data_IF_185548951321
#
_entry.id   IF_185548951321
#
_cell.length_a   1.000
_cell.length_b   1.000
_cell.length_c   1.000
_cell.angle_alpha   90.00
_cell.angle_beta   90.00
_cell.angle_gamma   90.00
#
_symmetry.space_group_name_H-M   'P 1'
#
loop_
_entity.id
_entity.type
_entity.pdbx_description
1 polymer ?
#
# COMPACT_ATOMS: atom_id res chain seq x y z
N UNK A 1 10.74 -23.43 -9.76
CA UNK A 1 11.80 -23.41 -11.29
C UNK A 1 11.20 -23.53 -12.70
N UNK A 2 10.31 -25.15 -12.58
CA UNK A 2 9.46 -25.85 -13.43
C UNK A 2 8.57 -24.84 -14.01
N UNK A 3 7.95 -23.66 -13.47
CA UNK A 3 7.12 -23.03 -13.77
C UNK A 3 7.33 -21.87 -14.27
N UNK A 4 8.13 -21.27 -14.17
CA UNK A 4 9.18 -20.14 -14.70
C UNK A 4 9.42 -20.86 -15.82
N UNK A 5 10.21 -22.44 -15.85
CA UNK A 5 10.68 -22.32 -17.33
C UNK A 5 9.64 -22.69 -18.01
N UNK A 6 8.40 -23.45 -18.09
CA UNK A 6 7.26 -23.89 -18.83
C UNK A 6 6.78 -22.69 -19.46
N UNK A 7 6.42 -21.49 -18.41
CA UNK A 7 5.56 -20.50 -18.78
C UNK A 7 6.84 -18.99 -19.63
N UNK A 8 7.74 -19.19 -19.46
CA UNK A 8 8.73 -18.23 -19.92
C UNK A 8 8.79 -17.08 -19.05
N UNK A 9 7.90 -17.19 -18.74
CA UNK A 9 7.43 -16.02 -17.02
C UNK A 9 8.52 -15.12 -16.45
N UNK A 10 8.49 -13.96 -16.26
CA UNK A 10 10.24 -13.41 -15.20
C UNK A 10 9.56 -13.38 -13.72
N UNK A 11 7.96 -13.45 -13.43
CA UNK A 11 7.71 -13.31 -12.16
C UNK A 11 6.41 -14.12 -11.90
N UNK A 12 6.33 -15.21 -11.13
CA UNK A 12 5.00 -15.83 -10.93
C UNK A 12 4.64 -15.49 -9.46
N UNK A 13 2.87 -15.10 -10.05
CA UNK A 13 2.16 -14.58 -8.56
C UNK A 13 1.40 -16.06 -8.88
N UNK A 14 0.51 -16.19 -7.06
CA UNK A 14 0.05 -17.10 -6.66
C UNK A 14 -1.63 -15.91 -6.34
N UNK A 15 -2.72 -17.07 -6.32
CA UNK A 15 -3.71 -16.11 -5.37
C UNK A 15 -3.30 -17.29 -3.69
N UNK A 16 -4.30 -16.15 -2.73
CA UNK A 16 -3.94 -16.53 -1.64
C UNK A 16 -4.74 -16.16 -0.54
N UNK A 17 -4.83 -16.58 0.66
CA UNK A 17 -5.47 -16.32 1.31
C UNK A 17 -5.15 -15.79 3.07
N UNK A 18 -6.03 -14.97 3.53
CA UNK A 18 -5.68 -15.02 5.13
C UNK A 18 -7.19 -14.79 5.78
N UNK A 19 -7.02 -15.14 7.21
CA UNK A 19 -7.71 -14.99 8.19
C UNK A 19 -7.30 -13.18 8.84
N UNK A 20 -8.32 -12.56 8.89
CA UNK A 20 -7.87 -10.95 9.87
C UNK A 20 -8.10 -11.37 11.04
N UNK A 21 -7.03 -10.52 12.04
CA UNK A 21 -7.28 -11.06 13.74
C UNK A 21 -8.75 -10.96 14.18
N UNK A 22 -9.39 -9.38 13.73
CA UNK A 22 -10.73 -9.54 14.11
C UNK A 22 -11.65 -9.63 13.40
N UNK A 23 -11.84 -10.93 12.52
CA UNK A 23 -12.66 -11.66 11.90
C UNK A 23 -12.21 -12.90 11.34
N UNK A 24 -13.56 -13.90 11.64
CA UNK A 24 -13.79 -15.51 11.34
C UNK A 24 -13.74 -15.70 10.09
N UNK A 25 -13.73 -14.66 9.15
CA UNK A 25 -14.16 -15.04 7.64
C UNK A 25 -12.59 -14.85 7.05
N UNK A 26 -12.67 -15.85 6.60
CA UNK A 26 -11.21 -16.06 5.51
C UNK A 26 -11.47 -14.68 4.84
N UNK A 27 -10.58 -14.47 3.78
CA UNK A 27 -10.51 -13.58 2.77
C UNK A 27 -9.61 -14.07 1.79
N UNK A 28 -10.09 -14.38 0.70
CA UNK A 28 -9.52 -14.95 -0.51
C UNK A 28 -9.21 -13.67 -1.64
N UNK A 29 -7.81 -13.37 -2.09
CA UNK A 29 -7.20 -12.41 -2.96
C UNK A 29 -7.24 -12.54 -4.32
N UNK A 30 -7.92 -12.88 -5.13
CA UNK A 30 -7.86 -13.24 -6.59
C UNK A 30 -6.87 -11.88 -7.16
N UNK A 31 -6.15 -12.59 -7.91
CA UNK A 31 -5.22 -11.58 -8.86
C UNK A 31 -6.04 -11.27 -10.57
N UNK A 32 -6.05 -10.49 -11.20
CA UNK A 32 -6.11 -10.78 -12.83
C UNK A 32 -5.66 -11.78 -13.15
N UNK A 33 -5.62 -12.02 -14.45
CA UNK A 33 -5.35 -13.35 -15.41
C UNK A 33 -3.90 -13.54 -15.77
N UNK A 34 -3.66 -11.94 -16.17
CA UNK A 34 -2.47 -11.54 -17.04
C UNK A 34 -2.40 -9.82 -16.64
N UNK A 35 -1.24 -9.70 -16.52
CA UNK A 35 -0.85 -8.15 -16.66
C UNK A 35 0.05 -7.86 -17.48
N UNK A 36 -0.50 -7.09 -18.69
CA UNK A 36 0.32 -6.03 -19.35
C UNK A 36 0.33 -4.65 -19.68
N UNK A 37 1.35 -4.36 -19.59
CA UNK A 37 1.69 -2.80 -20.11
C UNK A 37 1.58 -1.97 -18.35
N UNK A 38 2.27 -2.39 -17.66
CA UNK A 38 2.63 -1.71 -16.12
C UNK A 38 1.33 -1.54 -15.54
N UNK A 39 0.02 -2.92 -16.10
CA UNK A 39 -1.01 -3.13 -15.02
C UNK A 39 -0.45 -3.59 -13.68
N UNK A 40 0.63 -4.45 -13.40
CA UNK A 40 0.97 -5.23 -12.44
C UNK A 40 1.22 -3.50 -11.54
N UNK A 41 2.24 -2.90 -11.70
CA UNK A 41 2.58 -1.36 -10.67
C UNK A 41 1.41 -0.69 -10.53
N UNK A 42 0.39 -0.61 -11.77
CA UNK A 42 -0.91 0.20 -11.22
C UNK A 42 -1.79 -0.75 -10.12
N UNK A 43 -1.65 -1.90 -10.13
CA UNK A 43 -2.67 -2.92 -9.32
C UNK A 43 -1.63 -2.79 -7.63
N UNK A 44 -0.29 -2.67 -8.04
CA UNK A 44 0.52 -2.53 -7.09
C UNK A 44 -0.34 -1.35 -5.91
N UNK A 45 -0.36 -0.15 -6.64
CA UNK A 45 -0.86 1.26 -6.81
C UNK A 45 -2.27 1.21 -6.06
N UNK A 46 -3.09 0.18 -6.80
CA UNK A 46 -4.64 0.54 -6.30
C UNK A 46 -5.10 -1.40 -5.07
N UNK A 47 -3.60 -1.50 -4.82
CA UNK A 47 -4.09 -2.48 -3.90
C UNK A 47 -3.94 -2.00 -2.56
N UNK A 48 -5.38 -1.30 -1.86
CA UNK A 48 -6.34 -0.81 -0.33
C UNK A 48 -5.18 -1.60 0.32
N UNK A 49 -4.45 -2.90 0.33
CA UNK A 49 -4.01 -3.90 0.83
C UNK A 49 -2.27 -3.97 0.79
N UNK A 50 -1.79 -3.07 0.90
CA UNK A 50 -0.38 -2.50 0.94
C UNK A 50 0.39 -3.84 1.87
N UNK A 51 -0.35 -4.33 2.79
CA UNK A 51 0.56 -5.72 3.11
C UNK A 51 0.99 -6.95 2.71
N UNK A 52 -0.01 -7.64 1.66
CA UNK A 52 0.45 -8.64 1.38
C UNK A 52 0.63 -8.40 -0.62
N UNK A 53 0.42 -7.58 -1.55
CA UNK A 53 0.28 -8.06 -2.96
C UNK A 53 0.92 -8.64 -3.76
N UNK A 54 2.08 -9.97 -3.16
CA UNK A 54 2.82 -10.78 -3.80
C UNK A 54 3.80 -12.23 -2.85
N UNK A 55 3.63 -11.87 -1.33
CA UNK A 55 4.43 -12.42 -0.26
C UNK A 55 5.42 -13.66 -0.32
N UNK A 56 5.37 -14.45 -1.78
CA UNK A 56 6.69 -14.70 -2.11
C UNK A 56 6.07 -14.97 -3.70
N UNK A 57 6.99 -14.24 -4.16
CA UNK A 57 6.83 -14.48 -5.76
C UNK A 57 8.04 -15.07 -6.37
N UNK A 58 7.56 -16.05 -6.95
CA UNK A 58 8.97 -16.76 -7.58
C UNK A 58 9.50 -15.81 -8.54
N UNK A 59 10.75 -15.21 -8.53
CA UNK A 59 11.07 -14.30 -9.78
C UNK A 59 12.41 -15.22 -10.68
N UNK A 60 12.46 -14.92 -12.01
CA UNK A 60 13.36 -15.35 -12.17
C UNK A 60 14.87 -14.18 -12.30
N UNK A 61 16.02 -14.92 -11.98
CA UNK A 61 17.27 -14.76 -11.33
C UNK A 61 17.54 -13.33 -12.36
N UNK A 62 17.28 -13.80 -13.88
CA UNK A 62 17.86 -12.33 -14.49
C UNK A 62 16.79 -11.31 -14.22
N UNK A 63 15.50 -10.87 -13.95
CA UNK A 63 14.95 -9.97 -13.84
C UNK A 63 15.44 -8.77 -12.46
N UNK A 64 15.94 -9.48 -11.87
CA UNK A 64 16.60 -9.04 -10.39
C UNK A 64 17.55 -8.49 -10.92
N UNK A 65 18.66 -9.04 -11.85
CA UNK A 65 20.27 -9.04 -11.81
C UNK A 65 20.60 -8.17 -10.66
N UNK A 66 21.73 -6.79 -11.46
CA UNK A 66 22.43 -5.99 -10.89
C UNK A 66 21.36 -4.75 -10.72
N UNK A 67 20.35 -4.34 -11.27
CA UNK A 67 19.41 -3.15 -10.96
C UNK A 67 18.91 -3.09 -9.61
N UNK A 68 17.88 -4.43 -9.45
CA UNK A 68 17.05 -4.51 -8.04
C UNK A 68 17.77 -5.25 -7.29
N UNK A 69 17.99 -4.31 -6.59
CA UNK A 69 18.54 -4.92 -4.88
C UNK A 69 17.84 -4.63 -3.30
N UNK A 70 16.93 -4.88 -2.45
CA UNK A 70 17.51 -5.02 -1.16
C UNK A 70 17.82 -3.20 -0.74
N UNK A 71 16.71 -1.99 -0.36
CA UNK A 71 17.42 -0.75 0.36
C UNK A 71 17.45 -1.50 1.19
N UNK A 72 18.56 -1.41 2.30
CA UNK A 72 19.00 -1.46 3.59
C UNK A 72 18.73 -0.51 4.04
N UNK A 73 18.37 0.17 4.29
CA UNK A 73 17.83 2.01 4.66
C UNK A 73 16.14 2.18 5.24
N UNK A 74 15.59 1.00 4.58
CA UNK A 74 14.09 0.82 4.76
C UNK A 74 13.61 -0.68 5.00
N UNK A 75 12.53 -0.17 5.90
CA UNK A 75 12.30 -1.41 6.53
C UNK A 75 11.33 -2.34 6.08
N UNK A 76 10.48 -1.53 4.81
CA UNK A 76 9.65 -2.15 4.29
C UNK A 76 10.14 -2.94 2.77
N UNK A 77 9.62 -3.49 2.33
CA UNK A 77 10.27 -4.38 1.04
C UNK A 77 9.35 -3.90 0.14
N UNK A 78 8.45 -2.48 0.11
CA UNK A 78 7.68 -1.60 -0.94
C UNK A 78 8.60 -0.75 -1.40
N UNK A 79 8.94 -0.65 -1.45
CA UNK A 79 10.46 0.46 -2.23
C UNK A 79 10.84 -0.64 -3.21
N UNK A 80 10.96 -1.74 -3.04
CA UNK A 80 12.09 -3.34 -4.06
C UNK A 80 10.77 -4.03 -4.93
N UNK A 81 9.93 -4.09 -4.54
CA UNK A 81 8.40 -4.54 -5.17
C UNK A 81 7.81 -3.78 -6.35
N UNK A 82 8.13 -2.03 -5.69
CA UNK A 82 7.73 -1.56 -7.01
C UNK A 82 8.78 -1.28 -7.97
N UNK A 83 9.92 -1.02 -7.30
CA UNK A 83 11.18 -1.63 -8.64
C UNK A 83 10.84 -2.92 -9.54
N UNK A 84 10.51 -3.84 -9.01
CA UNK A 84 10.51 -4.94 -9.68
C UNK A 84 9.17 -4.71 -10.67
N UNK A 85 8.36 -3.91 -11.03
CA UNK A 85 7.21 -3.68 -11.30
C UNK A 85 7.12 -2.56 -12.16
N UNK A 86 8.38 -1.40 -11.99
CA UNK A 86 8.66 -1.04 -12.62
C UNK A 86 9.81 -1.35 -14.17
N UNK A 87 10.18 -2.59 -13.77
CA UNK A 87 11.05 -3.35 -15.27
C UNK A 87 10.06 -3.88 -15.51
N UNK A 88 8.41 -4.01 -15.80
CA UNK A 88 7.44 -4.08 -16.46
C UNK A 88 7.43 -6.12 -16.98
N UNK A 89 7.65 -7.29 -15.57
CA UNK A 89 8.44 -7.84 -16.07
C UNK A 89 6.83 -9.08 -16.50
N UNK A 90 7.39 -10.18 -17.61
CA UNK A 90 6.31 -10.95 -17.73
C UNK A 90 5.81 -11.76 -16.89
N UNK A 91 5.01 -11.52 -16.39
CA UNK A 91 4.01 -12.35 -15.17
C UNK A 91 2.81 -13.49 -15.20
N UNK A 92 3.36 -14.83 -14.65
CA UNK A 92 2.26 -15.89 -14.77
C UNK A 92 1.47 -16.10 -13.45
N UNK A 93 -0.09 -16.17 -13.51
CA UNK A 93 -0.86 -15.81 -12.40
C UNK A 93 -1.25 -17.64 -12.48
N UNK A 94 -0.67 -18.34 -11.38
CA UNK A 94 -1.25 -19.29 -10.78
C UNK A 94 -2.45 -19.36 -9.82
N UNK A 95 -3.31 -19.91 -10.62
CA UNK A 95 -4.89 -19.64 -9.82
C UNK A 95 -5.24 -20.58 -8.58
N UNK A 96 -4.45 -21.20 -8.31
CA UNK A 96 -4.36 -22.11 -6.85
C UNK A 96 -4.07 -21.36 -5.62
N UNK A 97 -4.91 -21.56 -4.97
CA UNK A 97 -4.38 -20.86 -3.18
C UNK A 97 -3.30 -21.69 -3.13
N UNK A 98 -1.98 -21.33 -3.11
CA UNK A 98 -0.46 -21.79 -2.64
C UNK A 98 -0.46 -21.40 -1.32
N UNK A 99 -0.98 -20.52 -0.73
CA UNK A 99 -0.57 -19.72 0.57
C UNK A 99 -1.90 -19.59 1.52
N UNK A 100 -1.86 -19.82 3.01
CA UNK A 100 -3.22 -19.51 3.51
C UNK A 100 -2.29 -19.36 5.01
N UNK A 101 -2.68 -18.34 5.67
CA UNK A 101 -1.87 -17.89 7.29
C UNK A 101 -3.14 -16.79 7.70
N UNK A 102 -2.57 -16.47 9.19
CA UNK A 102 -3.46 -15.89 9.88
C UNK A 102 -2.18 -14.37 10.03
N UNK A 103 -3.24 -13.28 9.73
CA UNK A 103 -2.71 -12.32 10.16
C UNK A 103 -2.96 -12.42 11.88
N UNK A 104 -2.30 -12.02 12.70
CA UNK A 104 -2.28 -11.51 14.16
C UNK A 104 -2.29 -10.08 14.22
N UNK A 105 -2.70 -9.38 14.93
CA UNK A 105 -3.35 -8.17 14.93
C UNK A 105 -1.56 -7.98 16.44
N UNK A 106 -0.69 -7.73 15.47
CA UNK A 106 0.51 -7.22 16.06
C UNK A 106 0.32 -5.86 17.05
N UNK A 107 0.30 -6.04 18.75
CA UNK A 107 0.04 -4.75 19.40
C UNK A 107 1.22 -3.96 18.91
N UNK A 108 2.12 -3.97 17.61
CA UNK A 108 2.91 -3.05 17.33
C UNK A 108 2.09 -2.06 16.42
N UNK A 109 0.81 -2.35 15.86
CA UNK A 109 0.20 -1.59 15.02
C UNK A 109 -0.86 -0.41 16.10
N UNK A 110 -0.89 -1.36 17.50
CA UNK A 110 -1.68 -0.26 18.33
C UNK A 110 0.22 0.68 19.00
N UNK A 111 0.87 0.89 18.76
CA UNK A 111 2.11 1.66 19.07
C UNK A 111 2.47 2.36 18.05
N UNK A 112 2.48 3.76 18.31
CA UNK A 112 2.84 5.00 17.72
C UNK A 112 3.94 5.23 16.71
N UNK A 113 4.80 4.45 17.58
CA UNK A 113 6.36 4.62 17.67
C UNK A 113 6.40 3.59 16.06
N UNK A 114 5.89 2.74 16.07
CA UNK A 114 5.70 1.58 15.31
C UNK A 114 5.09 1.65 14.10
N UNK A 115 3.77 3.05 13.93
CA UNK A 115 2.61 3.53 13.15
C UNK A 115 4.03 4.88 12.48
N UNK A 116 4.71 5.18 12.70
CA UNK A 116 5.10 6.45 12.70
C UNK A 116 6.18 5.85 11.99
N UNK A 117 7.01 4.85 12.65
CA UNK A 117 7.87 4.62 11.43
C UNK A 117 7.43 3.80 10.03
N UNK A 118 6.78 3.05 10.16
CA UNK A 118 6.04 2.40 9.30
C UNK A 118 5.30 3.53 8.08
N UNK A 119 4.99 4.72 8.51
CA UNK A 119 4.36 5.74 7.56
C UNK A 119 5.55 6.34 6.62
N UNK A 120 6.34 6.76 7.24
CA UNK A 120 7.86 7.49 7.11
C UNK A 120 8.49 6.46 5.83
N UNK A 121 9.00 5.19 6.42
CA UNK A 121 9.14 4.64 5.33
C UNK A 121 8.77 3.87 4.09
N UNK A 122 7.16 4.14 4.40
CA UNK A 122 6.74 3.96 3.06
C UNK A 122 6.53 4.96 2.29
N UNK A 123 6.37 6.96 2.82
CA UNK A 123 6.91 7.95 2.07
C UNK A 123 7.59 8.07 1.31
N UNK A 124 8.85 7.30 2.35
CA UNK A 124 10.29 7.52 1.39
C UNK A 124 10.31 6.39 0.55
N UNK A 125 9.78 5.57 0.03
CA UNK A 125 9.60 4.26 -0.91
C UNK A 125 8.79 5.25 -2.35
N UNK A 126 7.68 5.42 -1.45
CA UNK A 126 6.44 6.76 -2.71
C UNK A 126 7.07 7.49 -2.86
N UNK A 127 8.28 8.57 -2.50
CA UNK A 127 8.58 9.54 -3.07
C UNK A 127 9.74 9.19 -4.10
N UNK A 128 10.32 8.19 -4.24
CA UNK A 128 11.12 7.37 -4.99
C UNK A 128 10.71 7.35 -6.23
N UNK A 129 9.25 6.84 -6.24
CA UNK A 129 8.85 6.32 -7.55
C UNK A 129 8.01 7.78 -8.06
N UNK A 130 7.80 8.92 -7.65
CA UNK A 130 7.56 9.77 -8.25
C UNK A 130 7.97 9.91 -10.04
N UNK A 131 9.80 10.03 -9.89
CA UNK A 131 10.33 10.33 -11.41
C UNK A 131 10.14 9.29 -12.10
N UNK A 132 9.43 7.95 -11.71
CA UNK A 132 9.21 7.12 -12.64
C UNK A 132 7.37 6.98 -12.97
N UNK A 133 6.98 8.07 -12.86
CA UNK A 133 5.67 7.94 -13.26
C UNK A 133 5.03 8.16 -14.60
N UNK A 134 4.54 7.64 -15.59
CA UNK A 134 4.10 7.71 -16.88
C UNK A 134 3.10 8.66 -17.18
N UNK A 135 1.77 8.75 -16.59
CA UNK A 135 0.41 9.43 -16.53
C UNK A 135 -0.34 10.24 -15.74
N UNK A 136 -1.36 10.72 -16.00
CA UNK A 136 -2.06 11.08 -14.59
C UNK A 136 -2.78 10.00 -13.88
N UNK A 137 -3.20 8.92 -14.62
CA UNK A 137 -3.90 7.79 -13.63
C UNK A 137 -2.61 7.31 -12.44
N UNK A 138 -1.82 6.94 -13.08
CA UNK A 138 -0.45 6.44 -12.18
C UNK A 138 -0.37 7.85 -10.98
N UNK A 139 0.08 8.92 -11.30
CA UNK A 139 0.20 10.09 -10.60
C UNK A 139 -1.17 10.29 -9.16
N UNK A 140 -2.24 10.03 -9.71
CA UNK A 140 -3.49 10.13 -8.91
C UNK A 140 -3.33 8.82 -8.01
N UNK A 141 -3.00 7.59 -8.34
CA UNK A 141 -2.75 6.11 -7.82
C UNK A 141 -2.01 6.40 -6.81
N UNK A 142 -0.36 6.99 -6.98
CA UNK A 142 0.28 7.38 -5.96
C UNK A 142 -0.15 8.27 -5.06
N UNK A 143 -0.95 9.20 -5.37
CA UNK A 143 -1.09 10.79 -4.78
C UNK A 143 -2.29 9.79 -3.31
N UNK A 144 -3.34 9.31 -3.62
CA UNK A 144 -4.01 8.38 -3.13
C UNK A 144 -3.44 7.44 -2.17
N UNK A 145 -2.11 6.76 -2.15
CA UNK A 145 -1.63 6.25 -1.52
C UNK A 145 -0.91 6.84 -0.33
N UNK A 146 -0.14 7.84 -0.74
CA UNK A 146 0.29 8.58 0.02
C UNK A 146 -0.40 9.74 0.93
N UNK A 147 -1.73 10.28 0.65
CA UNK A 147 -2.65 10.89 1.40
C UNK A 147 -3.12 9.92 2.44
N UNK A 148 -3.11 8.64 1.95
CA UNK A 148 -3.83 6.92 3.08
C UNK A 148 -2.54 7.06 3.82
N UNK A 149 -1.14 7.03 3.59
CA UNK A 149 -0.58 6.57 4.68
C UNK A 149 0.06 7.89 5.52
N UNK A 150 -0.12 9.38 4.83
CA UNK A 150 0.11 10.65 5.63
C UNK A 150 -1.02 10.47 6.85
N UNK A 151 -2.14 10.22 6.55
CA UNK A 151 -3.36 10.67 7.04
C UNK A 151 -3.25 9.16 9.01
N UNK A 152 -2.39 8.39 8.44
CA UNK A 152 -1.76 7.43 9.47
C UNK A 152 -1.27 8.26 10.47
N UNK A 153 -0.61 8.73 10.32
CA UNK A 153 0.51 9.70 11.17
C UNK A 153 -0.23 11.30 11.45
N UNK A 154 -1.45 11.34 11.08
CA UNK A 154 -1.46 12.91 11.15
C UNK A 154 -1.81 13.20 13.13
N UNK A 155 -2.42 12.25 13.97
CA UNK A 155 -2.13 12.40 15.17
C UNK A 155 -0.44 12.74 15.90
N UNK A 156 0.33 11.85 15.15
CA UNK A 156 1.55 12.05 15.88
C UNK A 156 2.80 12.62 15.12
N UNK A 157 2.96 13.16 13.58
CA UNK A 157 3.62 14.15 13.71
C UNK A 157 3.09 14.93 11.71
N UNK A 158 2.74 16.10 12.49
CA UNK A 158 1.60 16.63 11.58
C UNK A 158 2.48 17.37 10.74
N UNK A 159 3.94 17.72 10.76
CA UNK A 159 4.47 17.95 9.85
C UNK A 159 4.88 17.13 8.72
N UNK A 160 5.06 15.87 8.62
CA UNK A 160 5.07 15.06 7.85
C UNK A 160 3.95 14.76 7.37
N UNK A 161 2.56 14.97 8.05
CA UNK A 161 1.45 14.61 7.16
C UNK A 161 0.99 15.99 6.29
N UNK A 162 1.35 17.28 6.67
CA UNK A 162 1.29 17.95 5.72
C UNK A 162 2.69 18.08 4.45
N UNK A 163 3.42 17.37 4.89
CA UNK A 163 4.77 17.50 3.75
C UNK A 163 4.13 16.44 2.79
N UNK A 164 3.63 15.22 2.94
CA UNK A 164 3.34 14.30 2.51
C UNK A 164 1.95 14.44 1.33
N UNK A 165 0.85 15.53 2.02
CA UNK A 165 -0.49 15.73 1.25
C UNK A 165 0.25 16.58 0.21
N UNK A 166 1.31 17.45 0.75
CA UNK A 166 1.07 18.53 -0.29
C UNK A 166 1.61 17.56 -1.85
N UNK A 167 2.56 16.39 -1.64
CA UNK A 167 3.44 15.95 -2.25
C UNK A 167 2.02 15.00 -3.37
N UNK A 168 1.05 14.59 -2.77
CA UNK A 168 -0.60 13.91 -2.83
C UNK A 168 -1.15 15.27 -4.09
N UNK A 169 -1.23 16.19 -3.54
CA UNK A 169 -1.85 17.56 -4.16
C UNK A 169 -0.88 17.78 -5.08
N UNK A 170 0.32 17.48 -4.94
CA UNK A 170 1.21 18.16 -6.71
C UNK A 170 0.73 17.39 -7.66
N UNK A 171 0.89 15.64 -6.98
CA UNK A 171 0.94 14.67 -8.05
C UNK A 171 -0.62 14.30 -8.86
N UNK A 172 -1.45 14.91 -8.15
CA UNK A 172 -3.14 14.85 -8.46
C UNK A 172 -3.93 15.87 -7.80
N UNK A 173 -3.98 17.09 -8.07
CA UNK A 173 -4.54 18.29 -7.70
C UNK A 173 -6.19 18.08 -7.46
N UNK A 174 -7.13 17.60 -8.15
CA UNK A 174 -8.55 17.45 -7.86
C UNK A 174 -8.74 15.94 -7.48
N UNK A 175 -7.56 15.28 -6.40
CA UNK A 175 -7.62 14.50 -5.87
C UNK A 175 -8.87 14.06 -4.81
N UNK A 176 -9.70 13.48 -4.22
CA UNK A 176 -10.18 13.30 -2.88
C UNK A 176 -10.57 12.14 -2.49
N UNK A 177 -10.37 12.08 -1.37
CA UNK A 177 -10.20 10.86 -0.49
C UNK A 177 -10.99 10.09 -0.50
N UNK A 178 -10.58 8.46 -0.74
CA UNK A 178 -11.25 7.21 -0.38
C UNK A 178 -11.75 7.10 0.63
N UNK A 179 -12.62 8.01 1.35
CA UNK A 179 -13.41 7.79 2.58
C UNK A 179 -14.82 8.10 2.62
N UNK A 180 -15.44 7.90 3.58
CA UNK A 180 -16.84 7.98 3.80
C UNK A 180 -17.29 9.09 3.19
N UNK A 181 -18.86 9.09 2.81
CA UNK A 181 -19.94 9.82 2.49
C UNK A 181 -19.35 11.45 3.20
N UNK A 182 -19.44 11.40 4.91
CA UNK A 182 -19.90 12.36 5.66
C UNK A 182 -18.02 13.08 5.28
N UNK A 183 -17.17 12.37 5.30
CA UNK A 183 -15.32 12.68 5.29
C UNK A 183 -15.27 13.65 3.82
N UNK A 184 -16.22 13.09 3.04
CA UNK A 184 -15.72 13.63 1.57
C UNK A 184 -16.49 15.01 1.60
N UNK A 185 -17.48 15.08 2.07
CA UNK A 185 -18.47 16.36 2.19
C UNK A 185 -17.79 16.99 3.44
N UNK A 186 -17.28 17.07 4.33
CA UNK A 186 -16.47 17.97 5.24
C UNK A 186 -15.20 18.21 4.67
N UNK A 187 -15.11 17.48 4.01
CA UNK A 187 -13.59 17.58 3.21
C UNK A 187 -13.47 19.03 1.99
N UNK A 188 -14.88 18.74 1.73
CA UNK A 188 -15.02 19.59 0.37
C UNK A 188 -15.78 21.31 1.25
N UNK A 189 -16.52 20.91 2.35
CA UNK A 189 -17.20 22.39 2.94
C UNK A 189 -16.24 23.10 4.02
N UNK A 190 -15.47 22.21 4.26
CA UNK A 190 -15.20 22.76 5.63
C UNK A 190 -13.41 22.67 5.38
N UNK A 191 -12.97 22.02 4.23
CA UNK A 191 -11.47 22.14 3.92
C UNK A 191 -10.85 20.69 4.65
N UNK A 192 -9.52 20.20 4.31
CA UNK A 192 -8.65 19.64 4.69
C UNK A 192 -8.46 19.48 6.25
N UNK A 193 -8.14 20.67 6.44
CA UNK A 193 -7.63 20.80 7.77
C UNK A 193 -8.28 20.67 9.15
N UNK A 194 -9.69 21.36 8.63
CA UNK A 194 -10.91 21.43 9.58
C UNK A 194 -11.03 20.08 9.62
N UNK A 195 -11.81 19.13 8.59
CA UNK A 195 -11.99 17.69 8.43
C UNK A 195 -11.15 16.48 8.91
N UNK A 196 -9.66 17.40 8.86
CA UNK A 196 -8.75 16.07 9.67
C UNK A 196 -8.88 16.02 10.85
N UNK A 197 -8.64 17.36 11.17
CA UNK A 197 -9.20 17.63 12.96
C UNK A 197 -10.46 16.67 13.46
N UNK A 198 -11.76 16.96 13.07
CA UNK A 198 -12.87 16.21 12.95
C UNK A 198 -12.59 14.92 13.21
N UNK A 199 -11.89 14.27 12.23
CA UNK A 199 -11.59 12.78 11.90
C UNK A 199 -10.26 12.57 13.32
N UNK A 200 -9.69 13.34 13.49
CA UNK A 200 -8.63 13.12 14.78
C UNK A 200 -9.43 13.17 16.13
N UNK A 201 -10.19 14.32 16.37
CA UNK A 201 -11.22 13.83 17.64
C UNK A 201 -12.14 12.81 17.60
N UNK A 202 -13.19 12.17 16.24
CA UNK A 202 -13.78 11.15 16.42
C UNK A 202 -12.84 10.35 16.56
N UNK A 203 -11.71 9.96 16.45
CA UNK A 203 -10.69 8.85 16.66
C UNK A 203 -10.22 8.52 17.99
N UNK A 204 -9.65 9.69 18.54
CA UNK A 204 -9.85 9.66 20.01
C UNK A 204 -11.02 9.58 21.03
N UNK A 205 -11.89 9.89 20.54
CA UNK A 205 -13.40 9.54 21.40
C UNK A 205 -13.85 7.92 21.49
N UNK A 206 -13.32 7.73 19.90
CA UNK A 206 -13.68 5.82 19.92
C UNK A 206 -12.89 5.14 20.98
N UNK A 207 -11.32 5.68 20.97
CA UNK A 207 -10.84 4.97 21.61
C UNK A 207 -10.83 5.07 23.04
N UNK A 208 -11.38 6.06 23.83
CA UNK A 208 -11.96 6.35 25.08
C UNK A 208 -13.04 5.50 25.46
N UNK A 209 -14.43 5.11 24.38
CA UNK A 209 -15.19 4.67 24.57
C UNK A 209 -15.40 2.91 24.05
N UNK A 210 -14.51 2.45 23.60
CA UNK A 210 -14.22 1.44 23.33
C UNK A 210 -13.30 0.72 24.67
N UNK A 211 -13.00 0.45 25.57
CA UNK A 211 -12.09 0.31 26.89
C UNK A 211 -11.18 -1.16 25.93
N UNK A 212 -9.96 -1.02 25.70
CA UNK A 212 -8.89 -2.24 25.13
C UNK A 212 -9.88 -3.75 25.81
N UNK A 213 -10.02 -4.34 25.50
CA UNK A 213 -10.06 -5.99 26.25
C UNK A 213 -8.78 -6.24 25.65
N UNK A 214 -7.97 -6.43 27.15
CA UNK A 214 -6.29 -7.15 26.99
C UNK A 214 -6.79 -8.19 27.26
#
# INVERSE_FOLDING_TARGET
MEVLEKTGADMVLCYWEYYPATHSKKISLRLPNRFKNRELFQWLLKSHRNWYACMTPLYRRKLLGNKIKWDESLLLDTDFQFRVALEEPQVAVIKETLCTYRLVELESKRCPEYVILFAKDTLKAYKKLVPHLKNSVENCLLARRIYKVARTIYDFEPEVYEEATRIALSLCPDFEPDESLLFRLTYKFLGRRLTEKLASLKRRVLRLVKPIKL
#
